data_IF_186887812991
#
_entry.id   IF_186887812991
#
_cell.length_a   1.000
_cell.length_b   1.000
_cell.length_c   1.000
_cell.angle_alpha   90.00
_cell.angle_beta   90.00
_cell.angle_gamma   90.00
#
_symmetry.space_group_name_H-M   'P 1'
#
loop_
_entity.id
_entity.type
_entity.pdbx_description
1 polymer ?
#
# COMPACT_ATOMS: atom_id res chain seq x y z
N UNK A 1 43.16 -33.46 -16.40
CA UNK A 1 42.30 -32.32 -16.57
C UNK A 1 41.16 -32.40 -16.20
N UNK A 2 40.51 -32.54 -15.42
CA UNK A 2 38.60 -31.81 -14.90
C UNK A 2 38.59 -30.57 -14.24
N UNK A 3 38.33 -29.67 -15.52
CA UNK A 3 37.71 -28.58 -14.90
C UNK A 3 36.18 -28.76 -14.36
N UNK A 4 35.77 -28.46 -13.49
CA UNK A 4 34.36 -28.63 -12.46
C UNK A 4 33.59 -27.19 -13.24
N UNK A 5 32.06 -28.04 -13.94
CA UNK A 5 31.03 -27.03 -14.60
C UNK A 5 30.28 -26.43 -13.08
N UNK A 6 30.82 -24.96 -12.77
CA UNK A 6 30.29 -24.37 -11.99
C UNK A 6 28.41 -24.28 -12.03
N UNK A 7 27.86 -24.79 -11.43
CA UNK A 7 26.31 -24.92 -11.35
C UNK A 7 25.81 -23.29 -11.18
N UNK A 8 25.51 -22.70 -12.20
CA UNK A 8 24.87 -21.26 -12.16
C UNK A 8 23.69 -21.17 -11.26
N UNK A 9 23.80 -21.00 -10.04
CA UNK A 9 22.59 -21.01 -8.87
C UNK A 9 22.26 -19.52 -9.09
N UNK A 10 21.08 -19.30 -9.56
CA UNK A 10 20.42 -17.64 -9.76
C UNK A 10 20.09 -17.19 -7.77
N UNK A 11 21.05 -16.64 -7.79
CA UNK A 11 20.68 -15.49 -6.55
C UNK A 11 19.83 -14.74 -6.50
N UNK A 12 18.63 -15.04 -6.78
CA UNK A 12 17.44 -13.71 -7.24
C UNK A 12 16.38 -14.03 -6.09
N UNK A 13 16.74 -14.69 -4.55
CA UNK A 13 15.30 -13.96 -3.75
C UNK A 13 16.21 -13.57 -2.71
N UNK A 14 16.73 -12.12 -3.01
CA UNK A 14 17.10 -11.47 -1.91
C UNK A 14 16.17 -11.23 -0.74
N UNK A 15 15.60 -12.09 0.28
CA UNK A 15 14.24 -11.22 0.86
C UNK A 15 14.58 -9.94 1.55
N UNK A 16 13.93 -8.87 1.57
CA UNK A 16 14.36 -7.87 2.08
C UNK A 16 14.04 -8.16 3.57
N UNK A 17 15.16 -8.33 4.31
CA UNK A 17 15.55 -8.82 5.64
C UNK A 17 15.01 -6.64 6.03
N UNK A 18 14.38 -6.53 7.00
CA UNK A 18 13.89 -5.94 8.29
C UNK A 18 14.95 -4.49 8.23
N UNK A 19 15.39 -3.40 8.22
CA UNK A 19 13.90 -2.47 7.92
C UNK A 19 14.28 -1.38 7.17
N UNK A 20 13.40 -0.99 6.58
CA UNK A 20 12.53 -0.72 5.18
C UNK A 20 12.67 0.76 4.79
N UNK A 21 13.02 1.29 3.40
CA UNK A 21 12.51 2.24 2.62
C UNK A 21 11.09 2.25 2.52
N UNK A 22 10.09 2.89 3.19
CA UNK A 22 8.74 3.05 2.84
C UNK A 22 8.57 2.74 0.98
N UNK A 23 7.90 2.45 0.84
CA UNK A 23 7.55 2.04 -0.88
C UNK A 23 7.51 2.90 -1.20
N UNK A 24 6.60 4.13 -0.63
CA UNK A 24 6.55 5.67 -0.71
C UNK A 24 8.06 6.45 -1.23
N UNK A 25 9.02 5.90 -0.44
CA UNK A 25 10.32 6.14 -0.27
C UNK A 25 11.41 5.74 -1.74
N UNK A 26 10.97 4.42 -1.86
CA UNK A 26 11.65 3.39 -3.09
C UNK A 26 10.51 4.01 -4.70
N UNK A 27 9.57 4.67 -4.72
CA UNK A 27 8.70 5.05 -5.50
C UNK A 27 8.98 6.59 -6.06
N UNK A 28 9.75 7.34 -4.64
CA UNK A 28 10.26 9.13 -5.05
C UNK A 28 8.88 9.50 -4.58
N UNK A 29 8.03 9.22 -4.03
CA UNK A 29 6.88 10.13 -3.88
C UNK A 29 7.05 11.44 -3.25
N UNK A 30 7.63 11.18 -2.32
CA UNK A 30 8.07 12.85 -1.69
C UNK A 30 8.52 14.26 -2.55
N UNK A 31 8.96 13.69 -3.80
CA UNK A 31 9.19 13.96 -4.87
C UNK A 31 8.03 14.87 -5.45
N UNK A 32 6.77 14.42 -5.28
CA UNK A 32 5.59 15.20 -5.68
C UNK A 32 5.08 15.58 -4.34
N UNK A 33 5.21 15.66 -3.29
CA UNK A 33 4.66 15.71 -2.10
C UNK A 33 5.64 17.04 -1.68
N UNK A 34 6.90 17.46 -2.03
CA UNK A 34 7.41 18.92 -1.53
C UNK A 34 6.73 19.98 -3.03
N UNK A 35 6.32 19.24 -3.57
CA UNK A 35 5.75 20.34 -4.71
C UNK A 35 3.98 20.26 -4.30
N UNK A 36 4.08 19.86 -3.36
CA UNK A 36 2.15 20.17 -2.78
C UNK A 36 1.22 19.28 -3.76
N UNK A 37 1.51 18.25 -4.54
CA UNK A 37 1.21 17.06 -5.58
C UNK A 37 1.08 15.83 -4.51
N UNK A 38 -0.28 15.92 -3.20
CA UNK A 38 -0.54 14.96 -2.75
C UNK A 38 -1.90 14.05 -2.72
N UNK A 39 -2.39 14.29 -4.01
CA UNK A 39 -3.83 13.57 -4.17
C UNK A 39 -4.91 14.36 -4.31
N UNK A 40 -5.06 15.58 -3.35
CA UNK A 40 -6.05 16.67 -3.10
C UNK A 40 -7.25 16.80 -4.23
N UNK A 41 -8.08 16.39 -3.75
CA UNK A 41 -9.04 16.52 -4.36
C UNK A 41 -9.44 15.58 -6.13
N UNK A 42 -8.45 14.48 -5.70
CA UNK A 42 -8.82 13.26 -6.70
C UNK A 42 -9.54 12.48 -5.84
N UNK A 43 -10.75 11.59 -6.45
CA UNK A 43 -10.85 10.25 -5.58
C UNK A 43 -10.60 9.28 -6.33
N UNK A 44 -10.12 8.13 -5.23
CA UNK A 44 -9.34 6.87 -5.80
C UNK A 44 -10.47 5.86 -5.14
N UNK A 45 -11.19 5.28 -6.08
CA UNK A 45 -12.36 4.24 -5.28
C UNK A 45 -11.53 2.66 -5.40
N UNK A 46 -11.18 1.98 -4.49
CA UNK A 46 -10.58 0.39 -4.06
C UNK A 46 -12.29 -0.32 -4.21
N UNK A 47 -11.77 -1.67 -5.14
CA UNK A 47 -12.60 -2.51 -5.09
C UNK A 47 -12.22 -3.73 -4.32
N UNK A 48 -12.42 -4.16 -2.93
CA UNK A 48 -11.34 -5.00 -2.41
C UNK A 48 -12.53 -5.95 -0.81
N UNK A 49 -11.75 -6.85 -0.06
CA UNK A 49 -12.46 -7.13 0.87
C UNK A 49 -12.74 -6.06 1.60
N UNK A 50 -12.77 -4.53 1.70
CA UNK A 50 -13.39 -3.49 2.07
C UNK A 50 -12.34 -2.54 3.11
N UNK A 51 -13.23 -1.98 3.83
CA UNK A 51 -12.18 -1.13 4.72
C UNK A 51 -12.60 -1.17 6.08
N UNK A 52 -11.42 -1.42 7.40
CA UNK A 52 -11.28 -1.27 8.75
C UNK A 52 -12.54 0.43 8.74
N UNK A 53 -13.36 0.00 9.48
CA UNK A 53 -14.30 1.54 9.61
C UNK A 53 -13.91 2.42 10.77
N UNK A 54 -12.97 1.99 12.13
CA UNK A 54 -12.71 2.65 13.13
C UNK A 54 -10.66 2.73 12.81
N UNK A 55 -10.37 2.30 11.41
CA UNK A 55 -9.10 2.43 11.67
C UNK A 55 -8.20 3.74 11.68
N UNK A 56 -7.43 4.23 12.27
CA UNK A 56 -6.88 5.71 12.64
C UNK A 56 -6.11 6.53 11.81
N UNK A 57 -6.06 5.45 10.42
CA UNK A 57 -4.98 6.27 9.70
C UNK A 57 -5.92 6.39 8.20
N UNK A 58 -7.10 6.07 8.23
CA UNK A 58 -8.33 6.55 7.50
C UNK A 58 -9.18 7.94 7.92
N UNK A 59 -8.87 9.41 7.28
CA UNK A 59 -9.79 10.37 7.44
C UNK A 59 -10.53 10.66 6.11
N UNK A 60 -10.53 10.57 5.63
CA UNK A 60 -11.34 11.17 3.84
C UNK A 60 -12.05 10.14 3.05
N UNK A 61 -12.42 9.43 4.40
CA UNK A 61 -13.78 8.62 3.36
C UNK A 61 -14.67 9.00 2.78
N UNK A 62 -15.21 9.33 1.42
CA UNK A 62 -15.91 9.41 0.82
C UNK A 62 -17.50 8.57 0.83
N UNK A 63 -17.39 6.99 0.70
CA UNK A 63 -18.44 6.08 0.55
C UNK A 63 -17.81 5.18 0.89
N UNK A 64 -18.17 4.12 1.33
CA UNK A 64 -18.14 2.60 1.43
C UNK A 64 -18.93 1.58 0.76
N UNK A 65 -19.11 0.75 -0.09
CA UNK A 65 -20.39 0.11 -0.48
C UNK A 65 -19.90 -1.42 -0.74
N UNK A 66 -21.17 -2.39 -0.45
CA UNK A 66 -20.49 -3.69 -0.73
C UNK A 66 -21.26 -4.31 -1.79
N UNK A 67 -20.68 -4.93 -2.93
CA UNK A 67 -20.98 -5.61 -4.26
C UNK A 67 -21.24 -7.02 -3.63
N UNK A 68 -20.89 -7.47 -2.85
CA UNK A 68 -21.22 -9.09 -2.75
C UNK A 68 -22.43 -9.43 -2.03
N UNK A 69 -22.53 -10.55 -1.30
CA UNK A 69 -23.42 -11.19 -0.62
C UNK A 69 -22.93 -11.23 1.23
N UNK A 70 -21.41 -10.22 1.55
CA UNK A 70 -21.60 -10.12 2.66
C UNK A 70 -21.94 -9.30 3.61
N UNK A 71 -22.21 -9.45 5.39
CA UNK A 71 -23.14 -8.67 5.80
C UNK A 71 -22.49 -7.59 6.40
N UNK A 72 -21.38 -7.13 5.86
CA UNK A 72 -20.81 -6.13 6.54
C UNK A 72 -19.95 -5.57 5.50
N UNK A 73 -19.69 -4.50 5.56
CA UNK A 73 -18.38 -3.15 5.06
C UNK A 73 -17.17 -3.26 5.56
N UNK A 74 -17.37 -4.12 6.98
CA UNK A 74 -15.68 -3.89 7.84
C UNK A 74 -14.95 -4.84 6.94
N UNK A 75 -14.05 -4.48 6.51
CA UNK A 75 -12.64 -5.69 6.24
C UNK A 75 -12.42 -6.54 7.69
N UNK A 76 -12.68 -7.63 7.25
CA UNK A 76 -12.62 -8.65 8.10
C UNK A 76 -11.30 -9.44 8.26
N UNK A 77 -10.87 -9.68 6.78
CA UNK A 77 -9.56 -10.18 6.64
C UNK A 77 -8.29 -9.16 6.91
N UNK A 78 -8.07 -7.92 6.07
CA UNK A 78 -7.58 -7.32 6.32
C UNK A 78 -6.62 -6.37 4.74
N UNK A 79 -7.10 -7.20 3.66
CA UNK A 79 -6.04 -6.91 2.71
C UNK A 79 -7.03 -5.46 1.86
N UNK A 80 -8.27 -5.17 1.93
CA UNK A 80 -8.55 -3.95 1.29
C UNK A 80 -8.25 -2.87 2.17
N UNK A 81 -7.72 -2.89 3.61
CA UNK A 81 -7.20 -1.97 4.07
C UNK A 81 -5.64 -1.72 3.88
N UNK A 82 -5.51 -2.96 3.85
CA UNK A 82 -4.01 -2.52 3.18
C UNK A 82 -4.01 -2.21 2.03
N UNK A 83 -4.26 -2.13 1.28
CA UNK A 83 -4.30 -1.79 -0.37
C UNK A 83 -4.66 -0.34 -0.01
N UNK A 84 -5.79 0.25 0.91
CA UNK A 84 -6.46 1.24 1.23
C UNK A 84 -5.36 2.70 1.65
N UNK A 85 -4.44 1.56 2.69
CA UNK A 85 -2.97 2.06 3.77
C UNK A 85 -2.33 2.52 2.41
N UNK A 86 -1.93 1.74 1.28
CA UNK A 86 -1.33 2.20 0.65
C UNK A 86 -1.48 3.37 -0.22
N UNK A 87 -2.32 3.50 -0.59
CA UNK A 87 -2.55 4.56 -1.84
C UNK A 87 -2.79 5.97 -0.31
N UNK A 88 -3.54 5.86 0.60
CA UNK A 88 -4.55 7.25 1.19
C UNK A 88 -4.51 7.04 2.53
N UNK A 89 -3.17 6.01 3.21
CA UNK A 89 -2.80 6.25 4.58
C UNK A 89 -2.03 7.49 4.61
N UNK A 90 -3.00 8.51 6.09
CA UNK A 90 -2.63 9.58 6.47
C UNK A 90 -1.66 9.69 7.72
N UNK A 91 -1.10 8.27 7.77
CA UNK A 91 0.10 8.16 9.55
C UNK A 91 0.96 8.14 9.13
N UNK A 92 1.80 9.12 9.68
CA UNK A 92 3.84 9.08 9.29
C UNK A 92 4.40 7.97 8.84
N UNK A 93 4.13 7.10 9.79
CA UNK A 93 4.74 5.66 9.97
C UNK A 93 4.82 5.14 8.63
N UNK A 94 3.05 5.30 8.05
CA UNK A 94 3.05 4.34 7.05
C UNK A 94 2.02 5.14 6.16
N UNK A 95 2.66 6.34 6.04
CA UNK A 95 2.28 7.12 4.67
C UNK A 95 1.57 6.88 3.30
N UNK A 96 0.49 6.90 3.11
CA UNK A 96 0.08 6.39 1.79
C UNK A 96 0.70 7.53 0.29
N UNK A 97 0.59 7.14 -0.85
CA UNK A 97 1.22 7.73 -2.04
C UNK A 97 0.80 9.17 -2.44
N UNK A 98 -0.61 8.95 -2.11
CA UNK A 98 -1.25 9.98 -2.55
C UNK A 98 -2.21 10.25 -1.03
N UNK A 99 -1.49 10.68 0.36
CA UNK A 99 -2.12 10.70 1.33
C UNK A 99 -3.42 11.73 1.22
N UNK A 100 -3.64 13.16 0.80
CA UNK A 100 -4.99 14.05 0.37
C UNK A 100 -6.05 13.64 -0.15
N UNK A 101 -6.02 12.18 -0.90
CA UNK A 101 -6.79 11.78 -1.75
C UNK A 101 -8.18 11.12 -1.15
#
# INVERSE_FOLDING_TARGET
TAFWQSTGRHNSRRLLRAVPRQITTILQAEVLWQRDITGAGIKVAIFDTGLSKNHPHFRKIRERTNWTNERTLDDGLGHGTFVAGVVASTHRMCLGLAPDA
#
